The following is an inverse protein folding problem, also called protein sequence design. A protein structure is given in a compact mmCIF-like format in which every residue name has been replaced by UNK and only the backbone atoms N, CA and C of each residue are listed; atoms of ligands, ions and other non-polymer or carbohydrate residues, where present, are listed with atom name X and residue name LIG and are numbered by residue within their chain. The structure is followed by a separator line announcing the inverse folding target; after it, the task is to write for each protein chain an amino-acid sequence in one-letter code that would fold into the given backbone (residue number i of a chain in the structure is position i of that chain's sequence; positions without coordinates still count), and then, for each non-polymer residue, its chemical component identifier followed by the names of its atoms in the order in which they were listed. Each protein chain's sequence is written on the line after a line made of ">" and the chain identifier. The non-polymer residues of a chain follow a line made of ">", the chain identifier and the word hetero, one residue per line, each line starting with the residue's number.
data_IF_373722491133
#
_entry.id   IF_373722491133
#
_cell.length_a   1.000
_cell.length_b   1.000
_cell.length_c   1.000
_cell.angle_alpha   90.00
_cell.angle_beta   90.00
_cell.angle_gamma   90.00
#
_symmetry.space_group_name_H-M   'P 1'
#
loop_
_entity.id
_entity.type
_entity.pdbx_description
1 polymer ?
#
# COMPACT_ATOMS: atom_id res chain seq x y z
N UNK A 1 15.74 -4.41 -5.05
CA UNK A 1 14.84 -5.45 -3.68
C UNK A 1 14.27 -5.86 -4.54
N UNK A 2 14.13 -7.52 -3.66
CA UNK A 2 12.94 -8.60 -4.49
C UNK A 2 11.90 -8.52 -3.73
N UNK A 3 10.57 -8.60 -3.64
CA UNK A 3 9.85 -9.60 -2.92
C UNK A 3 9.47 -10.66 -3.43
N UNK A 4 9.20 -11.67 -1.88
CA UNK A 4 9.40 -12.88 -2.81
C UNK A 4 7.87 -13.44 -1.61
N UNK A 5 6.95 -13.56 -2.70
CA UNK A 5 5.48 -14.32 -2.04
C UNK A 5 5.56 -15.62 -2.08
N UNK A 6 5.77 -16.39 -0.85
CA UNK A 6 5.58 -17.65 -0.18
C UNK A 6 4.31 -18.18 0.32
N UNK A 7 3.18 -19.60 -0.45
CA UNK A 7 2.16 -19.77 0.21
C UNK A 7 2.86 -20.68 1.48
N UNK A 8 2.44 -20.30 2.19
CA UNK A 8 1.88 -20.81 3.97
C UNK A 8 0.97 -21.90 4.20
N UNK A 9 1.69 -23.53 3.63
CA UNK A 9 0.55 -24.36 4.80
C UNK A 9 0.55 -24.83 5.74
N UNK A 10 -0.52 -24.57 6.40
CA UNK A 10 -0.61 -24.77 8.26
C UNK A 10 0.02 -26.04 8.32
N UNK A 11 -0.13 -27.17 7.74
CA UNK A 11 0.81 -28.58 7.46
C UNK A 11 2.34 -28.24 7.85
N UNK A 12 2.76 -26.99 7.91
CA UNK A 12 4.66 -26.66 8.07
C UNK A 12 5.50 -27.01 6.57
N UNK A 13 4.54 -27.42 5.72
CA UNK A 13 5.52 -27.75 4.63
C UNK A 13 5.73 -26.60 3.30
N UNK A 14 6.46 -26.09 3.39
CA UNK A 14 6.75 -24.64 2.22
C UNK A 14 6.79 -25.42 1.10
N UNK A 15 5.81 -24.75 0.66
CA UNK A 15 5.47 -25.23 -1.09
C UNK A 15 6.76 -24.40 -1.69
N UNK A 16 6.77 -24.90 -3.10
CA UNK A 16 7.95 -24.13 -4.09
C UNK A 16 7.66 -22.76 -4.22
N UNK A 17 8.88 -22.17 -3.77
CA UNK A 17 8.26 -20.59 -4.26
C UNK A 17 7.66 -19.92 -5.56
N UNK A 18 6.82 -19.24 -5.32
CA UNK A 18 6.03 -18.98 -6.54
C UNK A 18 7.18 -18.16 -7.30
N UNK A 19 7.77 -18.30 -8.20
CA UNK A 19 8.33 -17.45 -9.47
C UNK A 19 9.06 -16.10 -8.43
N UNK A 20 10.50 -15.56 -9.10
CA UNK A 20 10.75 -14.44 -8.67
C UNK A 20 10.41 -13.22 -9.53
N UNK A 21 9.41 -12.38 -9.03
CA UNK A 21 9.08 -10.80 -9.38
C UNK A 21 10.13 -10.26 -9.60
N UNK A 22 10.77 -9.96 -10.95
CA UNK A 22 11.83 -8.98 -11.10
C UNK A 22 11.50 -7.47 -10.81
N UNK A 23 11.66 -6.45 -9.71
CA UNK A 23 11.11 -5.02 -9.97
C UNK A 23 12.32 -4.30 -10.73
N UNK A 24 11.96 -4.30 -11.91
CA UNK A 24 12.33 -3.75 -13.27
C UNK A 24 11.55 -3.76 -14.03
N UNK A 25 11.03 -2.79 -14.80
CA UNK A 25 9.81 -2.62 -15.81
C UNK A 25 8.77 -3.44 -16.37
N UNK A 26 7.98 -4.92 -15.61
CA UNK A 26 6.90 -5.09 -15.97
C UNK A 26 6.06 -5.37 -15.10
N UNK A 27 5.25 -4.11 -14.82
CA UNK A 27 4.25 -3.54 -14.14
C UNK A 27 2.75 -3.61 -14.64
N UNK A 28 2.91 -3.89 -16.50
CA UNK A 28 1.56 -3.35 -16.65
C UNK A 28 0.56 -5.00 -17.42
N UNK A 29 1.48 -5.79 -17.40
CA UNK A 29 0.63 -7.09 -17.99
C UNK A 29 0.09 -7.93 -16.93
N UNK A 30 0.45 -7.97 -15.65
CA UNK A 30 -0.07 -9.20 -14.97
C UNK A 30 -1.46 -9.22 -14.24
N UNK A 31 -1.59 -7.84 -14.17
CA UNK A 31 -3.20 -7.34 -13.44
C UNK A 31 -4.21 -7.76 -14.14
N UNK A 32 -4.43 -8.40 -15.64
CA UNK A 32 -5.41 -8.65 -16.27
C UNK A 32 -5.77 -10.06 -16.57
N UNK A 33 -4.83 -10.35 -16.44
CA UNK A 33 -4.89 -12.22 -16.92
C UNK A 33 -5.79 -12.77 -15.61
N UNK A 34 -5.53 -12.13 -14.74
CA UNK A 34 -6.56 -13.58 -13.62
C UNK A 34 -7.67 -13.17 -13.22
N UNK A 35 -8.89 -12.06 -14.03
CA UNK A 35 -10.13 -11.83 -13.88
C UNK A 35 -10.85 -12.52 -15.17
N UNK A 36 -10.12 -13.29 -15.79
CA UNK A 36 -10.73 -14.15 -16.64
C UNK A 36 -11.04 -15.17 -16.99
N UNK A 37 -10.96 -16.32 -15.93
CA UNK A 37 -11.19 -17.58 -15.62
C UNK A 37 -11.95 -17.77 -14.16
N UNK A 38 -12.86 -17.82 -13.97
CA UNK A 38 -13.93 -17.81 -12.76
C UNK A 38 -15.13 -19.10 -13.47
N UNK A 39 -15.27 -20.02 -13.43
CA UNK A 39 -15.78 -21.12 -13.31
C UNK A 39 -17.45 -20.29 -13.03
N UNK A 40 -18.47 -19.97 -13.30
CA UNK A 40 -19.28 -20.02 -12.57
C UNK A 40 -20.05 -21.35 -12.06
N UNK A 41 -19.91 -21.78 -11.34
CA UNK A 41 -20.51 -22.52 -10.49
C UNK A 41 -21.58 -22.00 -9.91
N UNK A 42 -23.28 -22.17 -10.55
CA UNK A 42 -24.48 -21.64 -10.16
C UNK A 42 -24.74 -23.16 -9.13
N UNK A 43 -25.03 -22.68 -7.77
CA UNK A 43 -24.93 -23.25 -6.48
C UNK A 43 -26.51 -23.18 -6.63
N UNK A 44 -27.33 -23.94 -6.83
CA UNK A 44 -28.59 -23.74 -6.75
C UNK A 44 -29.13 -23.98 -5.72
N UNK A 45 -29.29 -23.59 -4.79
CA UNK A 45 -29.94 -23.24 -3.42
C UNK A 45 -31.50 -23.90 -3.50
N UNK A 46 -31.50 -25.42 -3.16
CA UNK A 46 -32.72 -25.91 -3.48
C UNK A 46 -33.60 -25.53 -1.92
N UNK A 47 -34.74 -24.58 -1.89
CA UNK A 47 -35.58 -24.31 -1.27
C UNK A 47 -36.77 -25.10 -0.51
N UNK A 48 -36.58 -25.67 0.79
CA UNK A 48 -37.48 -26.92 1.01
C UNK A 48 -38.68 -26.56 1.25
N UNK A 49 -38.86 -25.32 0.98
CA UNK A 49 -40.91 -25.27 0.94
C UNK A 49 -41.33 -24.42 -0.19
N UNK A 50 -41.34 -25.32 -1.00
CA UNK A 50 -42.09 -24.68 -2.33
C UNK A 50 -42.51 -25.74 -3.46
N UNK A 51 -44.24 -26.18 -2.79
CA UNK A 51 -44.83 -26.61 -4.08
C UNK A 51 -45.07 -26.51 -5.31
N UNK A 52 -45.03 -27.23 -6.45
CA UNK A 52 -45.78 -26.78 -8.35
C UNK A 52 -45.86 -25.57 -7.83
N UNK A 53 -45.85 -25.06 -8.57
CA UNK A 53 -46.03 -23.53 -9.34
C UNK A 53 -46.25 -23.82 -11.22
N UNK A 54 -47.97 -23.77 -11.01
CA UNK A 54 -47.68 -23.95 -12.75
C UNK A 54 -47.57 -23.07 -13.72
N UNK A 55 -47.62 -23.22 -14.89
CA UNK A 55 -46.77 -22.18 -15.65
C UNK A 55 -47.94 -21.39 -16.56
N UNK A 56 -47.96 -20.54 -16.21
CA UNK A 56 -49.17 -19.17 -16.86
C UNK A 56 -48.15 -18.39 -18.11
N UNK A 57 -48.29 -18.73 -19.32
CA UNK A 57 -48.11 -18.30 -19.84
C UNK A 57 -48.47 -16.35 -19.92
N UNK A 58 -47.68 -15.49 -20.24
CA UNK A 58 -47.69 -13.99 -20.42
C UNK A 58 -46.76 -13.48 -21.03
N UNK A 59 -46.76 -13.60 -22.47
CA UNK A 59 -45.42 -12.22 -23.30
C UNK A 59 -46.28 -11.15 -22.61
N UNK A 60 -45.67 -10.40 -22.18
CA UNK A 60 -45.73 -9.04 -21.98
C UNK A 60 -44.42 -8.27 -21.49
N UNK A 61 -43.48 -8.01 -22.74
CA UNK A 61 -42.86 -7.07 -22.51
C UNK A 61 -42.86 -5.43 -22.90
N UNK A 62 -43.13 -5.15 -21.02
CA UNK A 62 -43.06 -3.79 -20.80
C UNK A 62 -41.85 -3.41 -21.13
N UNK A 63 -42.07 -2.45 -22.83
CA UNK A 63 -41.09 -1.68 -23.11
C UNK A 63 -40.67 -0.57 -21.75
N UNK A 64 -39.20 -1.08 -21.02
CA UNK A 64 -39.46 0.47 -20.54
C UNK A 64 -39.10 1.51 -21.21
N UNK A 65 -39.71 2.71 -20.75
CA UNK A 65 -39.67 3.96 -21.00
C UNK A 65 -38.09 4.41 -21.93
N UNK A 66 -37.71 4.74 -22.41
CA UNK A 66 -36.59 5.31 -22.84
C UNK A 66 -36.49 6.36 -22.06
N UNK A 67 -35.67 6.35 -21.43
CA UNK A 67 -35.57 7.60 -19.95
C UNK A 67 -34.92 8.98 -20.94
N UNK A 68 -36.01 9.91 -21.14
CA UNK A 68 -35.61 10.67 -21.78
C UNK A 68 -33.97 11.24 -21.90
N UNK A 69 -33.05 11.18 -22.67
CA UNK A 69 -31.50 12.05 -22.75
C UNK A 69 -31.40 13.33 -22.41
N UNK A 70 -31.65 13.28 -20.95
CA UNK A 70 -31.43 14.60 -20.11
C UNK A 70 -30.02 15.33 -20.25
N UNK A 71 -30.16 16.40 -21.46
CA UNK A 71 -29.41 17.19 -21.64
C UNK A 71 -29.91 18.50 -21.22
N UNK A 72 -29.96 17.81 -19.59
CA UNK A 72 -30.37 18.87 -18.36
C UNK A 72 -29.45 19.96 -18.27
N UNK A 73 -29.61 21.44 -18.84
CA UNK A 73 -28.86 22.47 -18.36
C UNK A 73 -28.82 22.69 -16.75
N UNK A 74 -28.16 22.11 -16.18
CA UNK A 74 -28.13 22.17 -14.71
C UNK A 74 -28.11 23.55 -14.23
N UNK A 75 -28.20 24.50 -14.87
CA UNK A 75 -28.53 25.76 -14.15
C UNK A 75 -29.84 26.46 -14.05
N UNK A 76 -31.03 25.13 -14.92
CA UNK A 76 -32.47 25.87 -14.58
C UNK A 76 -32.79 24.32 -13.71
N UNK A 77 -31.61 23.85 -13.06
CA UNK A 77 -32.45 22.70 -12.43
C UNK A 77 -33.31 23.30 -11.10
N UNK A 78 -34.01 23.03 -10.64
CA UNK A 78 -34.98 23.67 -9.23
C UNK A 78 -33.89 23.40 -8.13
N UNK A 79 -33.49 22.92 -7.88
CA UNK A 79 -32.30 22.23 -6.57
C UNK A 79 -31.45 23.54 -6.77
N UNK A 80 -31.56 24.40 -5.74
CA UNK A 80 -30.05 25.51 -5.88
C UNK A 80 -29.00 25.07 -5.51
N UNK A 81 -28.52 24.19 -5.40
CA UNK A 81 -26.73 23.34 -4.91
C UNK A 81 -26.72 23.05 -6.46
N UNK A 82 -27.50 22.16 -7.17
CA UNK A 82 -27.27 22.01 -8.42
C UNK A 82 -27.19 22.81 -9.68
N UNK A 83 -28.17 23.98 -9.38
CA UNK A 83 -28.14 25.01 -10.15
C UNK A 83 -26.98 26.01 -10.03
N UNK A 84 -26.50 25.78 -8.75
CA UNK A 84 -24.75 26.26 -8.55
C UNK A 84 -23.88 25.61 -9.26
N UNK A 85 -23.74 24.67 -9.29
CA UNK A 85 -22.93 24.01 -10.23
C UNK A 85 -23.11 23.79 -11.26
N UNK A 86 -24.37 24.35 -12.33
CA UNK A 86 -24.21 24.20 -13.32
C UNK A 86 -23.91 25.60 -13.67
N UNK A 87 -23.93 27.05 -13.44
CA UNK A 87 -23.43 28.18 -13.17
C UNK A 87 -21.88 28.14 -12.92
N UNK A 88 -21.55 27.41 -12.16
CA UNK A 88 -20.06 27.43 -12.11
C UNK A 88 -19.09 26.68 -12.88
N UNK A 89 -19.89 25.64 -13.66
CA UNK A 89 -19.30 24.59 -14.64
C UNK A 89 -17.92 24.05 -14.03
N UNK A 90 -17.75 22.96 -12.85
CA UNK A 90 -16.85 22.86 -12.42
C UNK A 90 -15.87 22.20 -13.56
N UNK A 91 -14.24 21.98 -13.71
CA UNK A 91 -13.68 21.78 -15.02
C UNK A 91 -12.54 21.10 -14.58
N UNK A 92 -12.14 21.44 -13.06
CA UNK A 92 -11.15 20.65 -12.77
C UNK A 92 -11.37 19.32 -11.85
N UNK A 93 -10.14 18.55 -12.13
CA UNK A 93 -10.65 16.81 -11.27
C UNK A 93 -10.92 17.64 -9.77
N UNK A 94 -10.41 18.03 -9.09
CA UNK A 94 -10.58 18.83 -7.44
C UNK A 94 -12.19 19.55 -7.54
N UNK A 95 -12.58 19.99 -8.45
CA UNK A 95 -14.18 20.68 -8.23
C UNK A 95 -15.42 19.91 -8.89
N UNK A 96 -14.71 18.22 -9.92
CA UNK A 96 -15.81 17.51 -10.18
C UNK A 96 -15.78 16.95 -8.77
N UNK A 97 -14.57 16.12 -8.08
CA UNK A 97 -15.01 15.36 -6.81
C UNK A 97 -15.61 16.27 -5.58
N UNK A 98 -15.34 17.61 -5.70
CA UNK A 98 -16.52 18.77 -4.52
C UNK A 98 -18.08 17.91 -5.26
N UNK A 99 -18.05 18.62 -6.48
CA UNK A 99 -19.60 18.20 -6.98
C UNK A 99 -20.51 17.31 -6.94
N UNK A 100 -19.29 15.78 -7.18
CA UNK A 100 -19.76 14.60 -7.22
C UNK A 100 -20.15 14.14 -5.73
N UNK A 101 -19.02 14.74 -4.89
CA UNK A 101 -19.36 14.29 -2.71
C UNK A 101 -20.69 15.03 -2.80
N UNK A 102 -21.29 16.50 -3.13
CA UNK A 102 -22.63 17.11 -2.88
C UNK A 102 -23.48 16.42 -3.14
N UNK A 103 -23.30 16.30 -4.76
CA UNK A 103 -24.31 15.59 -5.00
C UNK A 103 -24.70 14.34 -4.59
N UNK A 104 -24.18 13.52 -4.44
CA UNK A 104 -24.43 12.40 -3.64
C UNK A 104 -24.65 11.99 -2.52
N UNK A 105 -24.38 13.38 -1.39
CA UNK A 105 -25.18 13.61 -0.24
C UNK A 105 -26.49 14.23 -0.40
N UNK A 106 -27.16 14.86 -1.55
CA UNK A 106 -28.70 15.02 -1.68
C UNK A 106 -28.97 13.81 -2.28
N UNK A 107 -28.36 13.25 -2.71
CA UNK A 107 -29.18 12.01 -3.91
C UNK A 107 -29.39 11.80 -4.72
N UNK A 108 -28.40 13.15 -5.71
CA UNK A 108 -28.99 13.33 -6.92
C UNK A 108 -28.16 12.28 -8.30
N UNK A 109 -28.29 11.16 -8.48
CA UNK A 109 -27.57 10.17 -8.70
C UNK A 109 -27.27 10.33 -10.17
N UNK A 110 -28.55 10.89 -10.67
CA UNK A 110 -28.13 11.69 -11.93
C UNK A 110 -27.39 12.68 -12.57
N UNK A 111 -27.55 13.34 -11.85
CA UNK A 111 -26.03 14.73 -11.72
C UNK A 111 -24.51 13.88 -11.59
N UNK A 112 -24.71 12.88 -10.38
CA UNK A 112 -23.56 12.27 -10.22
C UNK A 112 -22.94 11.52 -11.28
N UNK A 113 -23.83 10.51 -11.99
CA UNK A 113 -23.28 10.29 -12.89
C UNK A 113 -22.51 11.06 -14.27
N UNK A 114 -22.86 12.03 -14.11
CA UNK A 114 -22.41 13.22 -15.40
C UNK A 114 -21.49 13.36 -14.79
N UNK A 115 -20.85 14.01 -13.70
CA UNK A 115 -19.86 14.57 -13.18
C UNK A 115 -18.78 13.41 -13.41
N UNK A 116 -19.20 12.74 -12.98
CA UNK A 116 -17.94 11.27 -13.09
C UNK A 116 -18.04 10.95 -14.87
N UNK A 117 -18.99 11.49 -15.76
CA UNK A 117 -18.62 11.15 -16.79
C UNK A 117 -17.82 12.07 -17.48
N UNK A 118 -18.23 13.27 -16.92
CA UNK A 118 -16.99 14.68 -17.11
C UNK A 118 -15.69 14.36 -16.70
N UNK A 119 -15.30 13.91 -15.00
CA UNK A 119 -14.16 13.12 -15.21
C UNK A 119 -13.27 12.35 -15.48
N UNK A 120 -14.10 11.64 -16.54
CA UNK A 120 -13.18 10.40 -17.07
C UNK A 120 -13.38 11.06 -18.51
N UNK A 121 -13.63 12.18 -18.98
CA UNK A 121 -13.14 12.59 -19.79
C UNK A 121 -11.40 13.50 -19.54
N UNK A 122 -11.59 13.87 -18.18
CA UNK A 122 -10.31 14.70 -18.39
C UNK A 122 -9.42 13.36 -18.11
N UNK A 123 -7.82 14.35 -18.76
CA UNK A 123 -6.45 12.69 -18.22
C UNK A 123 -6.12 13.55 -17.27
N UNK A 124 -6.74 12.98 -16.05
CA UNK A 124 -6.03 13.06 -14.75
C UNK A 124 -4.71 12.71 -14.49
N UNK A 125 -3.67 13.21 -14.20
CA UNK A 125 -2.28 12.60 -13.23
C UNK A 125 -2.48 12.40 -12.42
N UNK A 126 -1.64 11.37 -11.95
CA UNK A 126 -1.36 10.96 -11.07
C UNK A 126 -1.32 11.77 -9.40
N UNK A 127 -1.28 12.73 -9.52
CA UNK A 127 -0.82 14.11 -8.27
C UNK A 127 -2.40 14.43 -8.27
N UNK A 128 -3.16 14.61 -9.20
CA UNK A 128 -4.27 15.20 -9.16
C UNK A 128 -5.60 14.20 -8.73
N UNK A 129 -5.27 13.08 -9.05
CA UNK A 129 -5.50 11.73 -8.90
C UNK A 129 -5.85 11.56 -7.03
N UNK A 130 -4.64 11.55 -6.54
CA UNK A 130 -3.90 11.73 -5.58
C UNK A 130 -4.91 13.01 -4.33
N UNK A 131 -4.65 13.99 -5.22
CA UNK A 131 -5.26 15.48 -4.40
C UNK A 131 -7.01 14.86 -4.39
N UNK A 132 -7.66 14.35 -5.48
CA UNK A 132 -8.76 13.65 -5.36
C UNK A 132 -9.15 12.60 -4.69
N UNK A 133 -8.53 11.92 -3.81
CA UNK A 133 -8.47 10.91 -3.10
C UNK A 133 -8.40 11.72 -1.62
N UNK A 134 -7.56 12.08 -1.81
CA UNK A 134 -7.22 13.11 -0.36
C UNK A 134 -8.58 13.54 0.04
N UNK A 135 -9.31 14.78 -0.60
CA UNK A 135 -10.85 15.21 -0.77
C UNK A 135 -11.76 14.67 -0.51
N UNK A 136 -12.06 13.82 -1.18
CA UNK A 136 -13.14 12.33 -1.07
C UNK A 136 -12.92 11.13 0.26
N UNK A 137 -11.47 10.90 0.37
CA UNK A 137 -11.49 10.49 1.53
C UNK A 137 -11.46 8.42 0.93
N UNK A 138 -11.00 7.90 1.03
CA UNK A 138 -11.14 6.27 0.56
C UNK A 138 -12.87 5.48 1.33
N UNK A 139 -13.01 5.77 1.91
CA UNK A 139 -14.88 5.35 2.59
C UNK A 139 -15.74 6.02 1.93
N UNK A 140 -15.52 7.43 1.31
CA UNK A 140 -16.60 7.65 0.20
C UNK A 140 -16.51 7.11 -0.82
N UNK A 141 -15.24 6.74 -2.07
CA UNK A 141 -14.96 6.11 -2.72
C UNK A 141 -14.91 4.49 -3.08
N UNK A 142 -15.27 4.11 -1.64
CA UNK A 142 -15.72 2.59 -1.55
C UNK A 142 -17.26 2.75 -1.55
N UNK A 143 -17.73 3.17 -0.53
CA UNK A 143 -19.42 3.53 -0.92
C UNK A 143 -19.47 3.85 -2.20
N UNK A 144 -19.28 4.53 -3.11
CA UNK A 144 -19.64 5.29 -3.91
C UNK A 144 -19.58 4.19 -4.82
N UNK A 145 -18.45 3.43 -5.05
CA UNK A 145 -18.05 1.92 -5.87
C UNK A 145 -19.23 1.14 -5.90
N UNK A 146 -19.91 1.03 -4.30
CA UNK A 146 -21.07 -0.18 -3.97
C UNK A 146 -22.34 0.40 -4.82
N UNK A 147 -22.68 1.29 -4.55
CA UNK A 147 -23.79 2.28 -5.18
C UNK A 147 -24.47 1.69 -6.25
N UNK A 148 -25.18 0.89 -6.15
CA UNK A 148 -26.21 0.38 -7.34
C UNK A 148 -26.93 1.65 -8.25
N UNK A 149 -26.84 2.52 -7.54
CA UNK A 149 -27.68 3.72 -8.29
C UNK A 149 -26.66 4.30 -9.62
N UNK A 150 -25.43 4.19 -9.56
CA UNK A 150 -24.18 4.81 -9.98
C UNK A 150 -23.58 4.00 -10.54
N UNK A 151 -23.88 2.71 -10.65
CA UNK A 151 -22.52 1.46 -11.54
C UNK A 151 -23.88 1.46 -12.69
N UNK A 152 -22.39 1.44 -13.82
CA UNK A 152 -20.90 1.25 -13.59
C UNK A 152 -19.94 2.81 -13.21
N UNK A 153 -20.27 4.01 -13.50
CA UNK A 153 -20.07 4.69 -13.06
C UNK A 153 -18.91 5.08 -12.41
N UNK A 154 -19.85 4.68 -10.89
CA UNK A 154 -18.81 4.60 -9.81
C UNK A 154 -17.65 3.71 -8.97
N UNK A 155 -17.70 2.83 -9.78
CA UNK A 155 -16.67 1.80 -9.36
C UNK A 155 -15.35 2.21 -10.50
N UNK A 156 -16.01 2.53 -11.69
CA UNK A 156 -15.17 3.39 -13.03
C UNK A 156 -14.39 4.38 -12.18
N UNK A 157 -14.96 5.56 -11.60
CA UNK A 157 -14.46 6.78 -10.95
C UNK A 157 -13.36 6.43 -9.43
N UNK A 158 -13.62 5.26 -9.19
CA UNK A 158 -13.36 4.77 -8.05
C UNK A 158 -11.68 4.24 -8.41
N UNK A 159 -12.32 3.59 -9.22
CA UNK A 159 -10.17 2.85 -10.02
C UNK A 159 -9.82 3.85 -10.56
N UNK A 160 -10.39 4.90 -11.58
CA UNK A 160 -9.22 6.18 -11.77
C UNK A 160 -8.43 6.32 -10.77
N UNK A 161 -9.20 6.93 -9.73
CA UNK A 161 -8.86 8.02 -8.65
C UNK A 161 -7.67 6.88 -7.90
N UNK A 162 -8.34 5.68 -7.32
CA UNK A 162 -7.00 5.13 -6.41
C UNK A 162 -6.11 4.26 -7.21
N UNK A 163 -6.10 4.19 -8.28
CA UNK A 163 -5.34 4.02 -9.74
C UNK A 163 -4.06 4.63 -9.59
N UNK A 164 -4.78 6.26 -9.92
CA UNK A 164 -3.47 7.92 -9.93
C UNK A 164 -2.94 8.10 -8.88
N UNK A 165 -3.58 7.83 -7.31
CA UNK A 165 -3.22 7.95 -5.85
C UNK A 165 -2.16 7.01 -5.61
N UNK A 166 -2.06 5.76 -6.05
CA UNK A 166 -1.22 4.49 -6.09
C UNK A 166 -0.33 4.78 -6.34
N UNK A 167 -0.59 5.21 -8.22
CA UNK A 167 0.69 5.70 -8.95
C UNK A 167 1.30 7.01 -8.30
N UNK A 168 1.08 7.60 -7.48
CA UNK A 168 1.63 8.98 -7.03
C UNK A 168 2.34 8.45 -5.86
N UNK A 169 1.87 7.74 -5.25
CA UNK A 169 2.39 7.47 -4.03
C UNK A 169 4.00 6.78 -4.44
N UNK A 170 3.95 5.60 -5.61
CA UNK A 170 4.89 5.18 -5.81
C UNK A 170 6.10 5.89 -6.63
N UNK A 171 5.85 6.73 -7.07
CA UNK A 171 6.73 7.85 -8.05
C UNK A 171 8.01 7.69 -7.49
N UNK A 172 8.90 6.90 -7.82
CA UNK A 172 10.49 6.65 -7.28
C UNK A 172 10.83 8.51 -7.71
N UNK A 173 10.55 9.24 -8.67
CA UNK A 173 11.16 10.71 -8.83
C UNK A 173 10.91 11.53 -7.80
N UNK A 174 9.67 11.75 -7.62
CA UNK A 174 8.91 12.36 -6.38
C UNK A 174 9.43 11.48 -4.99
N UNK A 175 9.41 10.20 -4.68
CA UNK A 175 10.48 10.00 -3.87
C UNK A 175 11.66 10.18 -3.78
N UNK A 176 12.48 10.64 -4.81
CA UNK A 176 13.91 11.11 -4.46
C UNK A 176 13.82 12.07 -3.75
N UNK A 177 13.25 13.26 -5.22
CA UNK A 177 12.77 14.65 -4.74
C UNK A 177 12.58 14.64 -3.04
N UNK A 178 11.95 14.34 -2.77
CA UNK A 178 11.72 14.11 -1.36
C UNK A 178 12.92 13.93 -0.10
N UNK A 179 13.74 12.47 -0.42
CA UNK A 179 14.84 12.28 0.28
C UNK A 179 15.76 13.53 0.21
N UNK A 180 16.13 14.35 -1.38
CA UNK A 180 16.73 15.75 -1.25
C UNK A 180 16.51 16.70 -0.51
N UNK A 181 14.99 16.95 -0.21
CA UNK A 181 14.08 17.75 0.60
C UNK A 181 14.76 17.78 2.38
N UNK A 182 15.02 15.95 2.66
CA UNK A 182 14.99 15.93 3.73
C UNK A 182 16.79 17.04 4.14
N UNK A 183 17.36 17.07 3.29
CA UNK A 183 18.96 18.14 3.32
C UNK A 183 18.66 19.08 3.01
N UNK A 184 17.71 19.60 2.49
CA UNK A 184 17.49 21.20 2.07
C UNK A 184 17.89 21.96 4.01
N UNK A 185 18.43 23.08 3.42
CA UNK A 185 19.17 24.38 4.37
C UNK A 185 17.96 24.91 5.20
N UNK A 186 16.42 24.85 4.53
CA UNK A 186 15.03 25.12 5.02
C UNK A 186 14.39 24.32 5.76
N UNK A 187 13.92 25.11 6.93
CA UNK A 187 13.52 23.99 7.97
C UNK A 187 12.21 23.03 7.95
N UNK A 188 11.48 24.20 7.04
CA UNK A 188 10.09 23.87 6.81
C UNK A 188 9.99 23.05 5.87
N UNK A 189 11.14 22.95 4.95
CA UNK A 189 11.25 22.19 3.53
C UNK A 189 11.81 20.88 4.21
N UNK A 190 12.56 20.79 5.05
CA UNK A 190 12.67 19.28 6.03
C UNK A 190 11.76 18.70 6.33
N UNK A 191 10.96 19.46 7.30
CA UNK A 191 9.82 18.87 8.24
C UNK A 191 8.67 18.51 7.37
N UNK A 192 8.23 19.24 6.16
CA UNK A 192 7.14 18.62 5.32
C UNK A 192 7.58 17.36 4.75
N UNK A 193 9.22 17.19 4.07
CA UNK A 193 9.53 16.39 3.62
C UNK A 193 9.32 15.12 4.75
N UNK A 194 9.88 15.10 5.90
CA UNK A 194 9.47 14.15 7.06
C UNK A 194 8.04 13.82 6.96
N UNK A 195 7.25 14.97 7.14
CA UNK A 195 5.92 14.24 7.92
C UNK A 195 4.97 13.95 6.23
N UNK A 196 5.23 13.93 4.97
CA UNK A 196 5.14 13.33 4.14
C UNK A 196 5.84 12.37 3.96
N UNK A 197 6.68 11.44 4.37
CA UNK A 197 6.68 10.25 4.29
C UNK A 197 6.31 9.24 5.46
N UNK A 198 5.78 9.89 6.44
CA UNK A 198 4.79 9.19 7.54
C UNK A 198 3.79 8.50 7.33
N UNK A 199 3.12 9.29 5.49
CA UNK A 199 2.04 9.03 5.09
C UNK A 199 2.27 8.20 3.65
N UNK A 200 3.32 7.84 3.31
CA UNK A 200 4.23 7.17 2.06
C UNK A 200 3.97 5.42 2.91
N UNK A 201 4.28 4.66 1.57
CA UNK A 201 3.64 3.13 1.62
C UNK A 201 5.47 2.82 1.83
N UNK A 202 5.15 1.26 2.08
CA UNK A 202 6.66 0.80 1.99
C UNK A 202 7.90 0.52 1.05
N UNK A 203 7.06 0.86 0.22
CA UNK A 203 7.76 1.19 -1.52
C UNK A 203 8.75 2.57 -1.13
N UNK A 204 8.43 3.64 -0.50
CA UNK A 204 9.19 4.47 0.27
C UNK A 204 10.06 4.37 1.02
N UNK A 205 9.91 3.41 2.32
CA UNK A 205 10.68 2.82 3.13
C UNK A 205 11.81 1.77 2.47
N UNK A 206 12.10 1.30 1.57
CA UNK A 206 12.54 0.37 0.45
C UNK A 206 13.52 1.73 -0.38
N UNK A 207 13.15 2.85 -0.79
CA UNK A 207 14.30 3.74 -1.35
C UNK A 207 14.44 4.79 -0.61
N UNK A 208 14.05 4.79 1.02
CA UNK A 208 14.97 5.41 2.13
C UNK A 208 15.91 4.49 2.31
N UNK A 209 15.81 2.97 2.63
CA UNK A 209 16.77 2.02 2.96
C UNK A 209 17.63 1.91 2.23
N UNK A 210 17.91 1.82 0.14
CA UNK A 210 18.85 1.93 -0.41
C UNK A 210 19.48 3.17 -0.13
N UNK A 211 18.53 4.40 0.38
CA UNK A 211 19.53 5.55 0.51
C UNK A 211 20.36 5.81 1.55
N UNK A 212 19.74 5.03 2.67
CA UNK A 212 21.62 4.25 3.34
C UNK A 212 22.75 4.19 3.37
N UNK A 213 22.88 3.66 2.12
CA UNK A 213 23.75 2.39 1.63
C UNK A 213 24.69 3.41 0.22
N UNK A 214 24.05 4.68 0.21
CA UNK A 214 24.08 5.29 -1.19
C UNK A 214 25.08 6.40 -0.44
N UNK A 215 26.51 6.51 -1.02
CA UNK A 215 27.38 8.00 -0.04
C UNK A 215 27.00 8.83 -0.83
N UNK A 216 26.02 9.33 -2.04
CA UNK A 216 25.78 10.36 -2.19
C UNK A 216 24.74 10.99 -0.92
N UNK A 217 24.49 10.34 -0.41
CA UNK A 217 23.64 10.89 0.52
C UNK A 217 24.39 11.17 2.52
N UNK A 218 25.72 10.89 2.05
CA UNK A 218 26.04 10.22 3.19
C UNK A 218 26.46 11.46 4.64
N UNK A 219 26.18 12.68 4.00
CA UNK A 219 25.84 13.91 5.24
C UNK A 219 24.51 13.62 5.65
N UNK A 220 23.82 13.39 4.93
CA UNK A 220 22.29 13.37 5.26
C UNK A 220 22.08 11.76 6.38
N UNK A 221 22.57 11.17 6.50
CA UNK A 221 22.20 9.54 6.78
C UNK A 221 21.03 9.83 8.02
N UNK A 222 21.58 10.31 8.91
CA UNK A 222 20.61 10.46 10.17
C UNK A 222 19.49 11.37 9.89
N UNK A 223 19.18 12.05 8.78
CA UNK A 223 17.90 12.98 8.33
C UNK A 223 16.88 11.79 7.75
N UNK A 224 17.47 10.78 6.97
CA UNK A 224 16.85 9.78 6.31
C UNK A 224 16.80 8.88 7.42
N UNK A 225 17.53 8.10 8.29
CA UNK A 225 17.22 7.31 9.38
C UNK A 225 15.99 7.86 10.26
N UNK A 226 16.06 9.15 10.42
CA UNK A 226 14.43 10.21 11.10
C UNK A 226 13.35 9.66 10.51
N UNK A 227 13.48 9.90 8.98
CA UNK A 227 12.75 9.46 7.92
C UNK A 227 11.93 8.54 8.16
N UNK A 228 12.84 7.09 7.85
CA UNK A 228 12.35 5.87 7.87
C UNK A 228 11.90 5.47 9.55
N UNK A 229 12.54 6.10 10.73
CA UNK A 229 11.40 5.85 12.24
C UNK A 229 10.63 6.12 12.38
N UNK A 230 10.13 7.44 11.16
CA UNK A 230 9.08 8.76 11.32
C UNK A 230 8.00 7.79 10.58
N UNK A 231 8.08 6.95 9.79
CA UNK A 231 7.25 5.99 9.03
C UNK A 231 6.31 4.71 9.83
N UNK A 232 7.80 4.42 11.00
CA UNK A 232 6.70 3.50 12.04
C UNK A 232 6.87 2.00 11.27
N UNK A 233 6.09 1.18 11.32
CA UNK A 233 5.83 -0.21 11.21
C UNK A 233 5.53 -0.62 9.71
N UNK A 234 5.60 0.84 8.69
CA UNK A 234 5.74 0.42 7.67
C UNK A 234 7.37 -0.06 7.07
N UNK A 235 8.05 0.67 7.63
CA UNK A 235 9.33 0.83 7.48
C UNK A 235 10.05 -0.78 8.13
N UNK A 236 9.03 -1.34 8.56
CA UNK A 236 9.94 -2.61 9.52
C UNK A 236 10.84 -3.38 7.98
N UNK A 237 9.56 -4.00 7.79
CA UNK A 237 10.09 -5.35 6.77
C UNK A 237 10.77 -4.88 5.51
N UNK A 238 11.09 -3.46 4.68
CA UNK A 238 11.89 -3.28 4.12
C UNK A 238 13.19 -3.18 4.80
N UNK A 239 13.80 -2.47 5.64
CA UNK A 239 14.89 -2.63 6.37
C UNK A 239 15.27 -3.97 7.32
N UNK A 240 14.31 -4.96 7.50
CA UNK A 240 14.84 -6.33 7.61
C UNK A 240 14.85 -7.08 6.24
N UNK A 241 15.03 -7.00 5.16
CA UNK A 241 15.52 -7.23 3.85
C UNK A 241 17.16 -6.34 3.53
N UNK A 242 17.32 -5.10 4.41
CA UNK A 242 18.28 -4.69 4.14
C UNK A 242 19.69 -5.65 5.12
N UNK A 243 19.04 -6.02 6.05
CA UNK A 243 20.15 -7.14 7.11
C UNK A 243 21.02 -7.55 6.22
N UNK A 244 20.82 -8.04 4.87
CA UNK A 244 21.40 -8.64 3.76
C UNK A 244 21.92 -8.13 3.13
N UNK A 245 22.74 -7.24 3.06
CA UNK A 245 23.42 -6.27 2.41
C UNK A 245 24.99 -6.53 2.85
N UNK A 246 25.99 -6.36 1.71
CA UNK A 246 26.99 -6.93 2.00
C UNK A 246 28.11 -5.58 2.49
N UNK A 247 27.90 -4.58 2.31
CA UNK A 247 28.29 -3.43 3.16
C UNK A 247 27.80 -3.41 4.23
N UNK A 248 28.83 -3.39 5.49
CA UNK A 248 28.92 -3.61 6.79
C UNK A 248 28.13 -2.20 7.33
N UNK A 249 28.62 -0.73 6.85
CA UNK A 249 28.81 0.13 7.63
C UNK A 249 26.96 0.74 7.27
N UNK A 250 26.21 0.32 6.10
CA UNK A 250 25.22 0.51 5.27
C UNK A 250 23.96 -0.70 6.51
N UNK A 251 24.38 -2.42 6.94
CA UNK A 251 24.01 -2.90 7.42
C UNK A 251 24.18 -2.08 9.29
N UNK A 252 25.07 -1.42 9.40
CA UNK A 252 25.14 -1.16 10.87
C UNK A 252 23.69 0.05 11.03
N UNK A 253 23.80 0.94 9.89
CA UNK A 253 23.05 2.05 9.73
C UNK A 253 21.56 1.49 9.93
N UNK A 254 21.03 0.37 9.24
CA UNK A 254 19.47 -0.14 9.20
C UNK A 254 19.77 -0.88 10.23
N UNK A 255 20.51 -1.61 11.23
CA UNK A 255 20.26 -2.62 12.69
C UNK A 255 20.10 -1.30 13.32
N UNK A 256 20.27 0.35 13.07
CA UNK A 256 19.97 1.04 14.19
C UNK A 256 18.76 1.60 14.23
N UNK A 257 18.38 1.82 12.70
CA UNK A 257 16.81 2.27 12.54
C UNK A 257 15.77 1.27 12.92
N UNK A 258 15.98 -0.05 12.67
CA UNK A 258 15.46 -1.35 13.39
C UNK A 258 15.32 -1.53 15.11
N UNK A 259 16.45 -0.71 15.57
CA UNK A 259 16.32 -0.11 17.06
C UNK A 259 15.68 0.27 17.36
N UNK A 260 15.42 1.45 16.69
CA UNK A 260 14.79 2.40 16.92
C UNK A 260 13.01 2.33 17.00
N UNK A 261 12.82 1.86 15.72
CA UNK A 261 11.52 0.96 15.34
C UNK A 261 10.65 0.15 16.55
N UNK A 262 11.97 -0.69 17.07
CA UNK A 262 11.37 -1.10 18.75
C UNK A 262 10.92 -2.83 17.82
N UNK A 263 11.53 -2.99 16.44
CA UNK A 263 11.55 -4.27 15.57
C UNK A 263 11.71 -5.80 16.50
N UNK A 264 11.16 -5.80 17.36
CA UNK A 264 11.49 -7.44 18.78
C UNK A 264 12.05 -8.59 17.95
N UNK A 265 10.77 -8.63 16.46
CA UNK A 265 11.31 -9.66 15.59
C UNK A 265 12.62 -10.04 15.00
N UNK A 266 13.74 -9.06 15.19
CA UNK A 266 14.58 -9.40 14.67
C UNK A 266 16.19 -9.69 15.45
N UNK A 267 15.70 -9.60 16.30
CA UNK A 267 16.58 -10.01 17.50
C UNK A 267 17.24 -11.14 17.02
N UNK A 268 16.84 -11.85 16.93
CA UNK A 268 17.36 -13.06 16.59
C UNK A 268 18.64 -12.89 15.46
N UNK A 269 18.47 -12.26 14.30
CA UNK A 269 19.52 -11.72 13.53
C UNK A 269 20.18 -10.85 13.67
N UNK A 270 19.95 -9.83 14.80
CA UNK A 270 20.70 -9.08 15.70
C UNK A 270 22.16 -8.78 16.28
N UNK A 271 20.84 -10.67 17.52
CA UNK A 271 21.97 -11.02 18.23
C UNK A 271 23.47 -11.25 17.59
N UNK A 272 23.28 -11.89 17.19
CA UNK A 272 24.81 -12.71 16.29
C UNK A 272 26.11 -11.72 16.31
N UNK A 273 25.87 -10.41 15.50
CA UNK A 273 26.29 -9.36 15.29
C UNK A 273 26.79 -8.73 16.59
N UNK A 274 26.22 -8.63 17.70
CA UNK A 274 26.10 -7.61 18.58
C UNK A 274 27.15 -8.89 19.41
N UNK A 275 27.15 -9.88 19.38
CA UNK A 275 28.14 -11.33 20.56
C UNK A 275 28.90 -11.42 19.49
N UNK A 276 29.17 -11.85 18.48
CA UNK A 276 30.10 -12.23 17.59
C UNK A 276 31.41 -11.37 17.18
N UNK A 277 30.79 -9.64 16.97
CA UNK A 277 31.69 -8.62 15.79
C UNK A 277 32.86 -8.33 17.37
N UNK A 278 33.70 -7.92 17.09
CA UNK A 278 34.70 -6.89 17.93
C UNK A 278 34.35 -5.77 18.12
N UNK A 279 34.49 -5.22 19.45
CA UNK A 279 34.50 -4.24 20.83
C UNK A 279 33.97 -2.86 19.56
N UNK A 280 35.43 -2.84 18.70
CA UNK A 280 35.63 -1.68 18.00
C UNK A 280 35.00 -1.92 16.66
N UNK A 281 34.07 -2.69 16.08
CA UNK A 281 33.50 -3.30 14.86
C UNK A 281 32.04 -2.00 15.24
N UNK A 282 31.97 -1.15 13.85
CA UNK A 282 30.98 -0.52 13.83
C UNK A 282 29.46 -1.30 13.99
N UNK A 283 29.36 -2.23 12.97
CA UNK A 283 28.30 -3.22 12.96
C UNK A 283 28.05 -3.86 14.67
N UNK A 284 28.96 -4.23 15.13
CA UNK A 284 28.85 -4.91 16.70
C UNK A 284 28.65 -3.50 17.47
N UNK A 285 29.03 -2.35 17.10
CA UNK A 285 28.35 -1.63 18.34
C UNK A 285 26.88 -0.91 18.04
N UNK A 286 26.87 -1.21 17.19
CA UNK A 286 25.56 -0.95 16.03
C UNK A 286 24.36 -1.86 17.13
N UNK A 287 24.64 -3.35 16.73
CA UNK A 287 23.51 -4.13 17.50
C UNK A 287 23.78 -4.10 18.54
N UNK A 288 24.90 -3.95 19.70
CA UNK A 288 24.87 -3.66 20.77
C UNK A 288 23.36 -2.51 21.31
N UNK A 289 23.58 -1.40 20.70
CA UNK A 289 22.60 -0.38 20.82
C UNK A 289 21.29 -0.76 21.22
N UNK A 290 21.16 -1.87 19.15
CA UNK A 290 19.88 -2.04 19.02
C UNK A 290 19.20 -2.77 19.91
N UNK A 291 20.10 -3.72 20.61
CA UNK A 291 19.47 -5.01 21.35
C UNK A 291 19.26 -4.61 22.34
N UNK A 292 20.05 -3.33 23.37
CA UNK A 292 19.58 -2.90 24.38
C UNK A 292 18.74 -2.29 24.22
N UNK A 293 17.83 -1.36 23.26
CA UNK A 293 17.14 -1.10 22.66
C UNK A 293 15.18 -2.04 23.00
N UNK A 294 16.08 -2.91 22.35
CA UNK A 294 14.86 -4.43 21.78
C UNK A 294 14.82 -4.97 22.98
N UNK A 295 15.08 -5.51 23.68
CA UNK A 295 15.49 -6.52 25.01
C UNK A 295 15.67 -5.65 26.21
N UNK A 296 16.19 -4.71 26.39
CA UNK A 296 16.53 -4.20 27.62
C UNK A 296 18.02 -4.05 27.79
N UNK A 297 18.66 -5.99 27.65
CA UNK A 297 20.05 -5.97 28.13
C UNK A 297 20.61 -6.48 27.48
N UNK A 298 21.84 -6.47 27.01
CA UNK A 298 22.69 -7.03 26.04
C UNK A 298 23.04 -8.75 26.99
N UNK A 299 22.77 -9.51 25.65
CA UNK A 299 22.67 -10.74 26.24
C UNK A 299 24.53 -11.20 26.37
N UNK A 300 24.49 -11.77 27.11
CA UNK A 300 25.86 -13.13 27.65
C UNK A 300 26.17 -13.74 26.36
N UNK A 301 27.23 -14.61 25.37
CA UNK A 301 27.51 -15.22 24.22
C UNK A 301 26.42 -16.93 24.83
N UNK A 302 26.51 -17.28 26.08
CA UNK A 302 26.00 -18.06 26.31
C UNK A 302 24.60 -18.26 25.82
N UNK A 303 23.85 -16.46 26.85
CA UNK A 303 22.18 -16.41 26.93
C UNK A 303 22.09 -16.44 25.14
N UNK A 304 22.78 -15.69 24.14
CA UNK A 304 22.61 -15.11 22.93
C UNK A 304 22.57 -17.07 22.25
N UNK A 305 23.71 -17.98 22.50
CA UNK A 305 23.57 -18.92 21.73
C UNK A 305 22.36 -20.01 22.31
N UNK A 306 22.08 -19.84 23.48
CA UNK A 306 20.60 -20.45 23.93
C UNK A 306 19.59 -19.45 23.78
N UNK A 307 19.13 -18.44 23.25
CA UNK A 307 18.33 -17.61 22.59
C UNK A 307 18.01 -18.51 21.01
N UNK A 308 19.41 -18.98 20.60
CA UNK A 308 19.04 -19.08 19.03
C UNK A 308 18.65 -20.74 18.67
N UNK A 309 18.94 -20.97 19.79
CA UNK A 309 19.04 -22.80 19.76
C UNK A 309 17.18 -23.01 19.93
N UNK A 310 16.63 -21.90 20.99
CA UNK A 310 15.09 -22.09 21.09
C UNK A 310 14.53 -21.29 20.03
N UNK A 311 14.80 -20.72 19.27
CA UNK A 311 14.39 -19.85 18.00
C UNK A 311 14.42 -21.23 17.15
N UNK A 312 15.65 -21.91 16.92
CA UNK A 312 16.28 -23.45 15.79
C UNK A 312 14.34 -24.10 16.20
N UNK A 313 14.53 -24.55 17.72
CA UNK A 313 13.73 -25.56 17.73
C UNK A 313 12.53 -24.90 17.36
N UNK A 314 11.79 -23.53 17.66
CA UNK A 314 10.47 -23.27 17.58
C UNK A 314 10.11 -23.68 16.23
N UNK A 315 11.45 -23.46 15.00
CA UNK A 315 11.42 -23.18 13.87
C UNK A 315 11.20 -24.78 13.15
N UNK A 316 12.20 -25.64 13.64
CA UNK A 316 11.82 -27.26 13.59
C UNK A 316 10.45 -27.86 14.00
N UNK A 317 9.79 -27.15 15.16
CA UNK A 317 8.55 -28.18 15.51
C UNK A 317 7.67 -27.26 14.61
N UNK A 318 7.56 -26.43 13.88
CA UNK A 318 6.31 -25.60 13.30
C UNK A 318 5.94 -24.27 14.31
N UNK A 319 6.46 -24.03 15.70
CA UNK A 319 5.75 -23.23 16.45
C UNK A 319 6.02 -21.70 16.10
N UNK A 320 7.06 -21.76 15.05
CA UNK A 320 7.36 -20.19 14.86
C UNK A 320 5.99 -19.77 13.61
N UNK A 321 4.96 -18.87 13.70
CA UNK A 321 4.21 -18.52 13.33
C UNK A 321 4.76 -17.36 12.74
N UNK A 322 4.90 -17.10 11.50
CA UNK A 322 5.37 -16.07 10.24
C UNK A 322 4.06 -15.13 9.91
N UNK A 323 4.42 -14.42 10.03
CA UNK A 323 3.04 -13.29 9.54
C UNK A 323 2.30 -13.32 8.20
N UNK A 324 1.43 -14.07 8.14
CA UNK A 324 1.00 -14.38 6.90
C UNK A 324 -0.63 -13.47 6.28
N UNK A 325 -0.56 -13.05 5.04
CA UNK A 325 -1.45 -11.91 4.66
C UNK A 325 -2.77 -12.85 4.86
N UNK A 326 -3.75 -12.22 4.24
CA UNK A 326 -5.35 -12.78 4.27
C UNK A 326 -5.29 -13.99 2.82
N UNK A 327 -4.17 -13.84 2.22
CA UNK A 327 -3.93 -15.19 1.29
C UNK A 327 -3.33 -16.19 1.79
N UNK A 328 -3.03 -16.47 3.09
CA UNK A 328 -1.82 -17.26 3.76
C UNK A 328 -0.55 -17.36 3.52
N UNK A 329 0.02 -16.06 2.60
CA UNK A 329 1.38 -16.03 2.16
C UNK A 329 2.13 -15.31 2.89
N UNK A 330 3.05 -15.21 2.63
CA UNK A 330 4.68 -14.62 3.84
C UNK A 330 5.36 -13.95 2.61
N UNK A 331 5.16 -12.72 3.21
CA UNK A 331 5.92 -11.62 2.22
C UNK A 331 7.38 -11.68 2.84
N UNK A 332 8.23 -12.08 2.20
CA UNK A 332 9.92 -11.65 2.72
C UNK A 332 10.24 -10.57 1.23
N UNK A 333 10.61 -9.54 1.90
CA UNK A 333 12.04 -8.55 1.46
C UNK A 333 13.48 -8.95 1.25
N UNK A 334 13.59 -9.48 0.20
CA UNK A 334 15.09 -9.54 -0.07
C UNK A 334 16.14 -8.67 -0.90
N UNK A 335 17.08 -8.16 -0.39
CA UNK A 335 18.29 -7.49 -0.96
C UNK A 335 18.54 -8.24 -2.26
N UNK A 336 18.52 -8.08 -3.10
CA UNK A 336 19.03 -8.65 -4.24
C UNK A 336 20.84 -7.73 -4.67
N UNK A 337 21.14 -9.09 -4.59
CA UNK A 337 23.04 -8.69 -4.34
C UNK A 337 23.27 -8.78 -5.96
N UNK A 338 22.64 -9.42 -7.04
CA UNK A 338 23.03 -9.53 -8.28
C UNK A 338 22.48 -8.14 -9.39
N UNK A 339 22.13 -7.45 -8.31
CA UNK A 339 21.83 -5.74 -9.27
C UNK A 339 22.83 -4.94 -8.55
N UNK A 340 23.89 -5.37 -7.44
CA UNK A 340 24.08 -4.22 -6.85
C UNK A 340 25.67 -3.70 -7.20
#
# INVERSE_FOLDING_TARGET
>A
MQVIFIDYSPSGRVSKPLGKFFFGFFFLASFVVCLAFAPSAVFAQANPFGGPAKPTGGNNAVANPAQPAVTSNLSLDPNLIIRRYGDLQPSTPTELAAAILVCTQISRTDVVQKFIQDFEKLNVSAAQAAAVQKQLGSAFLFELSLNPKIQPEGSRFAAIVNKGALAYMRDDTRIKSLIINLASPDKLTRVRARDTFKTLDVEAAALLGAALGDPQYSENYRKIQRAIIAMGNVAVEPMIGYLDVSDEEHRARVIEVLGYLGATRVADRIITYAVLETADSTLGAAARRSLIQLVKTLPTKRDAMAYLQRQLDRVISGDLMLPVDEFNRVTLWKYDTEQA
#
